data_IF_984611542365
#
_entry.id   IF_984611542365
#
_cell.length_a   1.000
_cell.length_b   1.000
_cell.length_c   1.000
_cell.angle_alpha   90.00
_cell.angle_beta   90.00
_cell.angle_gamma   90.00
#
_symmetry.space_group_name_H-M   'P 1'
#
loop_
_entity.id
_entity.type
_entity.pdbx_description
1 polymer ?
#
# COMPACT_ATOMS: atom_id res chain seq x y z
N UNK A 1 75.12 61.86 -16.28
CA UNK A 1 75.47 61.00 -16.35
C UNK A 1 74.71 59.72 -17.14
N UNK A 2 75.37 59.00 -18.11
CA UNK A 2 75.99 58.31 -19.15
C UNK A 2 75.51 57.01 -18.87
N UNK A 3 75.09 56.16 -19.68
CA UNK A 3 76.31 56.01 -20.90
C UNK A 3 75.10 55.45 -21.81
N UNK A 4 75.54 55.42 -23.24
CA UNK A 4 75.58 55.38 -24.12
C UNK A 4 76.02 53.33 -24.39
N UNK A 5 75.52 52.67 -24.83
CA UNK A 5 76.45 51.67 -25.75
C UNK A 5 75.59 51.00 -27.11
N UNK A 6 76.28 50.88 -28.23
CA UNK A 6 75.92 50.69 -29.84
C UNK A 6 76.55 49.38 -29.74
N UNK A 7 76.51 48.61 -30.87
CA UNK A 7 77.22 47.64 -31.49
C UNK A 7 76.21 45.99 -30.72
N UNK A 8 76.35 45.63 -32.16
CA UNK A 8 77.24 45.10 -33.56
C UNK A 8 76.18 44.34 -34.52
N UNK A 9 75.99 44.65 -35.86
CA UNK A 9 75.57 43.68 -36.61
C UNK A 9 76.63 43.04 -37.51
N UNK A 10 76.64 41.97 -37.90
CA UNK A 10 76.93 41.64 -39.22
C UNK A 10 75.97 40.00 -39.87
N UNK A 11 75.30 39.75 -40.43
CA UNK A 11 75.65 38.86 -41.91
C UNK A 11 75.18 37.68 -41.92
N UNK A 12 73.64 37.12 -42.18
CA UNK A 12 74.39 36.28 -43.51
C UNK A 12 73.56 35.07 -43.34
N UNK A 13 72.39 34.42 -43.63
CA UNK A 13 72.42 32.91 -44.17
C UNK A 13 71.47 33.34 -45.19
N UNK A 14 71.72 32.19 -45.91
CA UNK A 14 71.06 32.39 -47.19
C UNK A 14 70.25 30.80 -47.09
N UNK A 15 69.28 30.39 -47.86
CA UNK A 15 68.95 29.24 -48.66
C UNK A 15 67.64 28.14 -47.38
N UNK A 16 66.42 28.11 -47.78
CA UNK A 16 66.39 26.77 -48.14
C UNK A 16 65.05 26.31 -48.27
N UNK A 17 63.81 26.07 -48.59
CA UNK A 17 62.82 25.59 -48.12
C UNK A 17 62.17 24.58 -47.81
N UNK A 18 60.97 24.47 -46.89
CA UNK A 18 60.69 23.35 -46.40
C UNK A 18 59.67 23.68 -46.36
N UNK A 19 58.46 22.67 -47.47
CA UNK A 19 57.30 21.74 -47.38
C UNK A 19 56.45 22.71 -46.54
N UNK A 20 55.24 23.78 -47.32
CA UNK A 20 53.86 23.20 -46.88
C UNK A 20 53.45 21.87 -46.54
N UNK A 21 53.18 21.94 -45.89
CA UNK A 21 51.79 21.15 -44.81
C UNK A 21 51.41 21.50 -43.95
N UNK A 22 50.62 22.09 -44.38
CA UNK A 22 49.17 22.82 -43.98
C UNK A 22 48.08 21.70 -44.17
N UNK A 23 48.06 20.76 -42.37
CA UNK A 23 46.87 19.91 -42.57
C UNK A 23 45.29 19.93 -43.18
N UNK A 24 45.63 19.27 -44.28
CA UNK A 24 44.25 19.06 -45.16
C UNK A 24 43.11 18.42 -43.73
N UNK A 25 42.07 19.28 -43.43
CA UNK A 25 40.91 18.46 -42.86
C UNK A 25 40.58 17.95 -43.84
N UNK A 26 40.68 16.64 -44.03
CA UNK A 26 39.35 15.96 -45.17
C UNK A 26 38.41 15.75 -44.40
N UNK A 27 37.50 17.27 -44.72
CA UNK A 27 35.46 16.56 -44.11
C UNK A 27 34.99 16.04 -44.81
N UNK A 28 34.51 14.12 -43.74
CA UNK A 28 34.18 12.84 -44.60
C UNK A 28 32.80 13.06 -44.25
N UNK A 29 32.25 13.76 -45.97
CA UNK A 29 30.93 13.38 -46.14
C UNK A 29 30.15 12.44 -45.48
N UNK A 30 30.08 12.23 -44.43
CA UNK A 30 28.95 11.68 -43.24
C UNK A 30 27.34 11.62 -43.66
N UNK A 31 26.86 11.30 -45.08
CA UNK A 31 25.22 11.45 -45.46
C UNK A 31 25.53 10.19 -45.60
N UNK A 32 24.39 9.82 -44.90
CA UNK A 32 23.31 8.47 -43.95
C UNK A 32 23.66 8.47 -42.40
N UNK A 33 24.01 8.86 -42.31
CA UNK A 33 24.66 8.11 -40.84
C UNK A 33 23.56 8.48 -39.94
N UNK A 34 23.19 9.66 -40.46
CA UNK A 34 22.21 10.12 -39.16
C UNK A 34 21.41 9.94 -38.63
N UNK A 35 20.55 9.22 -40.19
CA UNK A 35 19.09 8.63 -40.09
C UNK A 35 19.00 6.95 -39.35
N UNK A 36 20.18 6.69 -38.98
CA UNK A 36 20.21 5.06 -38.59
C UNK A 36 19.81 5.83 -36.90
N UNK A 37 20.70 6.53 -36.26
CA UNK A 37 20.52 7.45 -34.86
C UNK A 37 19.20 7.70 -34.65
N UNK A 38 18.39 8.44 -35.46
CA UNK A 38 17.13 8.85 -35.56
C UNK A 38 15.72 7.68 -35.08
N UNK A 39 15.98 6.35 -35.63
CA UNK A 39 15.69 4.91 -36.12
C UNK A 39 15.67 4.09 -35.00
N UNK A 40 17.42 4.38 -34.40
CA UNK A 40 17.51 3.39 -33.38
C UNK A 40 17.03 4.80 -31.97
N UNK A 41 17.31 5.71 -31.78
CA UNK A 41 16.44 6.83 -30.93
C UNK A 41 15.00 6.66 -30.66
N UNK A 42 14.29 6.54 -31.56
CA UNK A 42 12.72 6.72 -31.87
C UNK A 42 12.35 5.30 -31.43
N UNK A 43 12.70 4.27 -31.58
CA UNK A 43 13.16 2.39 -31.42
C UNK A 43 13.23 2.37 -29.86
N UNK A 44 14.17 2.79 -29.30
CA UNK A 44 14.13 3.27 -27.56
C UNK A 44 12.92 3.64 -26.78
N UNK A 45 12.85 4.62 -27.46
CA UNK A 45 11.56 5.08 -27.24
C UNK A 45 10.78 4.76 -26.66
N UNK A 46 10.40 4.27 -28.15
CA UNK A 46 8.71 3.19 -28.29
C UNK A 46 8.81 2.38 -27.32
N UNK A 47 10.15 1.15 -27.27
CA UNK A 47 10.64 0.02 -26.12
C UNK A 47 9.68 0.49 -24.77
N UNK A 48 10.38 1.92 -24.30
CA UNK A 48 10.22 2.08 -23.20
C UNK A 48 8.24 2.73 -23.03
N UNK A 49 8.09 2.81 -24.19
CA UNK A 49 7.15 3.64 -23.74
C UNK A 49 5.91 2.54 -23.51
N UNK A 50 6.02 1.19 -24.47
CA UNK A 50 5.43 0.01 -24.56
C UNK A 50 5.40 -0.84 -22.76
N UNK A 51 6.92 -0.50 -22.80
CA UNK A 51 7.12 -1.46 -21.63
C UNK A 51 6.03 -0.83 -20.02
N UNK A 52 6.58 0.55 -20.57
CA UNK A 52 5.57 1.18 -18.89
C UNK A 52 3.93 0.82 -19.58
N UNK A 53 3.10 1.14 -20.48
CA UNK A 53 2.13 0.90 -20.97
C UNK A 53 1.57 -0.82 -20.48
N UNK A 54 2.50 -1.63 -20.49
CA UNK A 54 2.01 -2.93 -19.98
C UNK A 54 1.72 -3.25 -18.46
N UNK A 55 2.81 -2.23 -17.99
CA UNK A 55 2.53 -2.28 -16.22
C UNK A 55 1.64 -1.27 -15.96
N UNK A 56 0.75 -0.23 -16.46
CA UNK A 56 -0.18 0.31 -16.47
C UNK A 56 -1.86 -0.23 -16.30
N UNK A 57 -1.44 -1.51 -17.16
CA UNK A 57 -2.71 -2.50 -17.55
C UNK A 57 -2.83 -3.63 -16.33
N UNK A 58 -1.39 -3.65 -15.69
CA UNK A 58 -2.02 -4.58 -14.60
C UNK A 58 -2.41 -3.51 -13.36
N UNK A 59 -1.58 -2.57 -13.29
CA UNK A 59 -2.39 -2.02 -12.10
C UNK A 59 -3.73 -1.78 -11.74
N UNK A 60 -4.22 -1.14 -13.39
CA UNK A 60 -5.36 -0.98 -13.24
C UNK A 60 -6.45 -2.46 -12.55
N UNK A 61 -6.56 -3.34 -13.13
CA UNK A 61 -6.52 -4.59 -12.35
C UNK A 61 -6.88 -4.49 -11.10
N UNK A 62 -5.46 -4.46 -10.25
CA UNK A 62 -5.61 -4.47 -9.20
C UNK A 62 -6.12 -2.89 -8.48
N UNK A 63 -6.53 -1.93 -9.22
CA UNK A 63 -7.70 -1.12 -8.59
C UNK A 63 -9.05 -1.52 -8.77
N UNK A 64 -9.75 -2.71 -9.24
CA UNK A 64 -10.55 -3.16 -9.35
C UNK A 64 -10.96 -3.88 -8.15
N UNK A 65 -9.86 -4.58 -7.31
CA UNK A 65 -9.69 -5.44 -5.99
C UNK A 65 -9.89 -4.06 -5.15
N UNK A 66 -9.68 -2.95 -5.40
CA UNK A 66 -9.43 -2.08 -3.90
C UNK A 66 -11.04 -1.53 -3.75
N UNK A 67 -11.63 -1.73 -4.97
CA UNK A 67 -13.28 -0.90 -4.75
C UNK A 67 -13.82 -2.11 -4.15
N UNK A 68 -13.71 -3.95 -4.20
CA UNK A 68 -14.24 -4.47 -3.49
C UNK A 68 -14.21 -5.00 -2.07
N UNK A 69 -12.99 -4.50 -1.92
CA UNK A 69 -12.39 -3.63 -0.25
C UNK A 69 -13.20 -3.00 0.24
N UNK A 70 -13.50 -1.65 -0.42
CA UNK A 70 -14.25 -0.57 0.38
C UNK A 70 -15.87 -1.46 0.66
N UNK A 71 -16.56 -2.48 -0.25
CA UNK A 71 -17.79 -2.93 0.04
C UNK A 71 -17.87 -3.77 0.88
N UNK A 72 -16.48 -4.59 1.03
CA UNK A 72 -16.18 -5.95 2.43
C UNK A 72 -16.06 -5.25 3.76
N UNK A 73 -15.09 -3.69 3.72
CA UNK A 73 -15.09 -2.97 4.78
C UNK A 73 -16.83 -2.54 5.39
N UNK A 74 -17.62 -1.85 4.20
CA UNK A 74 -18.47 -1.06 4.77
C UNK A 74 -19.74 -1.82 5.58
N UNK A 75 -19.48 -3.62 4.53
CA UNK A 75 -20.45 -4.46 5.17
C UNK A 75 -20.43 -5.08 6.43
N UNK A 76 -18.58 -5.17 7.14
CA UNK A 76 -18.20 -5.55 8.20
C UNK A 76 -18.94 -4.49 8.94
N UNK A 77 -18.59 -2.61 8.69
CA UNK A 77 -19.19 -1.43 9.45
C UNK A 77 -20.45 -2.15 9.76
N UNK A 78 -21.25 -1.95 8.87
CA UNK A 78 -22.84 -3.04 9.58
C UNK A 78 -22.76 -3.63 10.05
N UNK A 79 -22.66 -4.61 10.13
CA UNK A 79 -22.49 -5.77 11.18
C UNK A 79 -21.96 -5.06 12.29
N UNK A 80 -21.00 -4.33 12.73
CA UNK A 80 -20.53 -4.02 13.95
C UNK A 80 -22.04 -2.70 14.10
N UNK A 81 -22.59 -2.44 13.83
CA UNK A 81 -23.61 -1.12 14.17
C UNK A 81 -25.28 -1.85 14.41
N UNK A 82 -25.05 -2.93 13.69
CA UNK A 82 -25.83 -3.86 14.10
C UNK A 82 -26.13 -4.68 15.36
N UNK A 83 -25.15 -5.24 15.49
CA UNK A 83 -24.46 -5.89 16.62
C UNK A 83 -24.87 -4.84 17.97
N UNK A 84 -23.84 -3.51 17.71
CA UNK A 84 -24.07 -2.57 18.75
C UNK A 84 -25.69 -1.68 19.07
N UNK A 85 -26.69 -1.43 17.94
CA UNK A 85 -27.94 -1.93 18.05
C UNK A 85 -28.71 -2.98 18.62
N UNK A 86 -28.14 -3.84 18.51
CA UNK A 86 -29.24 -4.90 19.66
C UNK A 86 -28.67 -4.75 21.14
N UNK A 87 -27.36 -4.36 21.40
CA UNK A 87 -26.71 -4.06 22.25
C UNK A 87 -27.60 -2.77 23.17
N UNK A 88 -27.97 -2.21 22.60
CA UNK A 88 -28.71 -1.17 23.25
C UNK A 88 -30.31 -1.43 23.14
N UNK A 89 -30.50 -2.05 22.49
CA UNK A 89 -32.25 -2.14 22.27
C UNK A 89 -32.67 -3.74 23.16
N UNK A 90 -31.66 -4.38 23.24
CA UNK A 90 -31.83 -5.81 23.93
C UNK A 90 -31.51 -6.13 25.32
N UNK A 91 -32.12 -6.40 26.16
CA UNK A 91 -31.69 -6.59 27.80
C UNK A 91 -30.52 -7.96 27.56
N UNK A 92 -30.58 -8.93 26.32
CA UNK A 92 -30.15 -10.01 25.92
C UNK A 92 -30.09 -9.90 24.69
N UNK A 93 -28.83 -9.44 23.85
CA UNK A 93 -28.42 -9.50 23.13
C UNK A 93 -27.60 -10.61 22.47
N UNK A 94 -27.98 -10.46 20.93
CA UNK A 94 -27.24 -12.13 20.24
C UNK A 94 -25.65 -11.83 20.50
N UNK A 95 -24.96 -13.25 20.67
CA UNK A 95 -23.49 -12.96 20.34
C UNK A 95 -23.54 -13.29 19.20
N UNK A 96 -24.06 -13.06 18.21
CA UNK A 96 -23.78 -13.38 17.21
C UNK A 96 -24.58 -12.77 16.06
N UNK A 97 -24.29 -12.29 15.38
CA UNK A 97 -25.06 -11.66 13.59
C UNK A 97 -24.20 -11.61 12.52
N UNK A 98 -25.13 -12.11 11.60
CA UNK A 98 -24.93 -12.58 10.23
C UNK A 98 -25.51 -12.15 9.28
N UNK A 99 -25.48 -11.47 7.92
CA UNK A 99 -26.40 -10.86 7.00
C UNK A 99 -25.70 -10.18 5.89
N UNK A 100 -26.80 -10.14 5.14
CA UNK A 100 -26.23 -9.48 3.60
C UNK A 100 -26.76 -8.22 3.01
N UNK A 101 -25.56 -7.68 3.02
CA UNK A 101 -26.24 -5.99 2.17
C UNK A 101 -25.91 -6.20 0.66
N UNK A 102 -26.79 -6.17 0.46
CA UNK A 102 -27.02 -6.53 -1.17
C UNK A 102 -26.50 -7.67 -1.70
N UNK A 103 -25.38 -7.80 -2.40
CA UNK A 103 -23.99 -9.15 -2.55
C UNK A 103 -22.93 -9.33 -1.64
N UNK A 104 -22.77 -8.77 -0.51
CA UNK A 104 -22.29 -8.85 0.21
C UNK A 104 -22.45 -9.04 1.26
N UNK A 105 -21.53 -10.20 2.15
CA UNK A 105 -21.86 -11.36 3.54
C UNK A 105 -20.94 -10.11 4.42
N UNK A 106 -22.07 -10.32 6.30
CA UNK A 106 -21.29 -10.04 6.93
C UNK A 106 -21.44 -10.86 8.41
N UNK A 107 -20.55 -11.04 8.88
CA UNK A 107 -20.63 -12.38 10.35
C UNK A 107 -19.88 -11.21 11.40
N UNK A 108 -20.69 -11.11 12.63
CA UNK A 108 -20.38 -10.42 13.79
C UNK A 108 -20.50 -11.14 14.82
N UNK A 109 -19.59 -11.27 15.64
CA UNK A 109 -19.07 -11.72 17.03
C UNK A 109 -19.41 -10.73 17.92
N UNK A 110 -20.11 -10.52 18.98
CA UNK A 110 -19.94 -9.53 20.66
C UNK A 110 -19.85 -11.04 21.41
N UNK A 111 -19.11 -10.30 22.28
CA UNK A 111 -18.79 -10.48 23.54
C UNK A 111 -18.74 -9.76 24.80
N UNK A 112 -19.56 -10.20 25.60
CA UNK A 112 -19.07 -9.42 26.96
C UNK A 112 -18.06 -9.67 28.01
N UNK A 113 -17.36 -8.78 28.75
CA UNK A 113 -16.63 -8.77 29.31
C UNK A 113 -16.49 -7.75 30.54
N UNK A 114 -16.13 -8.63 32.18
CA UNK A 114 -17.08 -8.21 33.35
C UNK A 114 -15.37 -6.73 33.65
N UNK A 115 -16.12 -5.89 34.48
CA UNK A 115 -14.65 -4.99 34.92
C UNK A 115 -13.66 -5.67 35.58
N UNK A 116 -13.57 -6.46 36.14
CA UNK A 116 -12.43 -7.64 36.75
C UNK A 116 -11.22 -7.55 35.43
N UNK A 117 -11.87 -7.62 34.11
CA UNK A 117 -10.93 -8.25 33.33
C UNK A 117 -10.05 -6.84 32.40
N UNK A 118 -9.08 -6.26 32.67
CA UNK A 118 -8.88 -5.08 31.59
C UNK A 118 -8.86 -5.50 30.53
N UNK A 119 -8.86 -6.38 29.95
CA UNK A 119 -8.59 -6.86 28.37
C UNK A 119 -9.33 -7.78 27.44
N UNK A 120 -10.17 -6.99 26.53
CA UNK A 120 -11.61 -8.22 26.22
C UNK A 120 -10.68 -8.69 24.77
N UNK A 121 -10.80 -9.67 24.34
CA UNK A 121 -9.85 -10.77 23.41
C UNK A 121 -10.56 -11.71 22.89
N UNK A 122 -10.84 -11.48 21.23
CA UNK A 122 -11.36 -12.85 20.61
C UNK A 122 -10.59 -13.83 20.57
N UNK A 123 -10.53 -14.86 21.65
CA UNK A 123 -9.28 -16.02 21.81
C UNK A 123 -8.83 -16.26 20.30
N UNK A 124 -7.60 -17.26 21.01
CA UNK A 124 -7.31 -18.06 19.57
C UNK A 124 -7.86 -19.29 18.98
N UNK A 125 -8.88 -19.87 18.23
CA UNK A 125 -9.41 -20.77 18.53
C UNK A 125 -8.02 -22.31 18.47
N UNK A 126 -6.24 -21.94 18.37
CA UNK A 126 -5.86 -22.75 17.93
C UNK A 126 -4.93 -23.33 19.24
N UNK A 127 -5.49 -21.95 20.56
CA UNK A 127 -4.77 -22.31 22.00
C UNK A 127 -5.95 -21.64 22.67
N UNK A 128 -6.40 -22.38 23.38
CA UNK A 128 -7.76 -22.52 24.45
C UNK A 128 -6.73 -21.54 25.67
N UNK A 129 -5.75 -22.20 25.58
CA UNK A 129 -4.86 -22.09 27.11
C UNK A 129 -3.44 -20.90 27.51
N UNK A 130 -3.76 -19.85 26.62
CA UNK A 130 -3.41 -18.47 26.23
C UNK A 130 -4.42 -17.72 27.49
N UNK A 131 -3.73 -17.81 28.66
CA UNK A 131 -3.97 -17.05 30.16
C UNK A 131 -3.90 -15.64 29.77
N UNK A 132 -4.98 -15.54 29.46
CA UNK A 132 -5.93 -14.05 29.37
C UNK A 132 -7.37 -14.78 29.45
N UNK A 133 -7.85 -13.84 31.02
CA UNK A 133 -9.28 -14.14 31.29
C UNK A 133 -9.89 -14.27 30.76
N UNK A 134 -10.86 -15.19 30.24
CA UNK A 134 -11.72 -15.52 29.52
C UNK A 134 -13.07 -14.62 29.77
N UNK A 135 -13.03 -13.69 28.75
CA UNK A 135 -14.11 -13.01 28.91
C UNK A 135 -15.42 -14.31 28.72
N UNK A 136 -16.37 -14.28 29.83
CA UNK A 136 -17.13 -15.61 29.54
C UNK A 136 -17.47 -15.67 28.40
N UNK A 137 -17.52 -16.99 27.24
CA UNK A 137 -17.87 -16.77 25.94
C UNK A 137 -18.91 -16.67 25.95
N UNK A 138 -20.26 -15.99 25.52
CA UNK A 138 -21.04 -15.57 25.23
C UNK A 138 -22.01 -17.28 23.89
N UNK A 139 -20.96 -17.81 24.09
CA UNK A 139 -21.31 -19.41 23.85
C UNK A 139 -22.43 -19.89 24.83
N UNK A 140 -22.74 -19.81 25.89
CA UNK A 140 -24.10 -20.14 26.66
C UNK A 140 -25.31 -19.10 26.86
N UNK A 141 -24.91 -17.85 27.50
CA UNK A 141 -25.72 -17.08 27.62
C UNK A 141 -25.54 -15.69 27.76
N UNK A 142 -25.68 -14.71 26.42
CA UNK A 142 -25.48 -13.36 26.32
C UNK A 142 -27.57 -13.19 26.54
N UNK A 143 -28.01 -13.62 28.04
CA UNK A 143 -29.38 -13.64 27.34
C UNK A 143 -29.84 -14.29 29.07
N UNK A 144 -29.33 -14.45 30.42
CA UNK A 144 -30.04 -14.33 31.67
C UNK A 144 -30.54 -13.30 31.59
N UNK A 145 -31.74 -12.94 31.72
CA UNK A 145 -32.79 -11.22 32.34
C UNK A 145 -32.22 -11.64 33.81
N UNK A 146 -31.35 -12.76 34.65
CA UNK A 146 -31.46 -13.23 36.50
C UNK A 146 -29.93 -12.55 36.43
N UNK A 147 -30.18 -11.61 37.26
CA UNK A 147 -28.87 -10.88 37.82
C UNK A 147 -27.71 -11.68 38.53
N UNK A 148 -28.63 -12.54 39.09
CA UNK A 148 -27.57 -13.76 39.66
C UNK A 148 -26.74 -14.61 39.14
N UNK A 149 -27.36 -14.64 37.39
CA UNK A 149 -26.77 -15.48 36.96
C UNK A 149 -25.22 -15.55 35.91
N UNK A 150 -24.08 -15.80 36.65
CA UNK A 150 -22.78 -15.71 36.40
C UNK A 150 -22.52 -15.30 34.69
N UNK A 151 -23.64 -15.77 33.46
CA UNK A 151 -23.90 -15.06 32.48
C UNK A 151 -24.68 -13.86 31.87
N UNK A 152 -25.31 -12.87 33.21
CA UNK A 152 -25.46 -11.75 33.33
C UNK A 152 -24.67 -10.92 32.79
N UNK A 153 -24.83 -10.45 31.50
CA UNK A 153 -23.57 -9.53 30.45
C UNK A 153 -24.43 -7.83 31.32
N UNK A 154 -24.15 -7.33 32.85
CA UNK A 154 -23.79 -6.27 33.35
C UNK A 154 -22.67 -5.27 32.72
N UNK A 155 -22.16 -5.71 31.51
CA UNK A 155 -20.60 -5.41 31.17
C UNK A 155 -21.02 -3.89 30.62
N UNK A 156 -20.01 -2.73 31.22
CA UNK A 156 -19.77 -1.77 30.75
C UNK A 156 -18.79 -1.86 29.37
N UNK A 157 -18.33 -2.74 29.25
CA UNK A 157 -17.37 -3.06 28.11
C UNK A 157 -17.57 -4.25 27.31
N UNK A 158 -17.23 -3.92 25.85
CA UNK A 158 -18.19 -5.25 24.66
C UNK A 158 -16.60 -4.95 23.84
N UNK A 159 -16.20 -6.40 23.04
CA UNK A 159 -15.85 -6.34 22.56
C UNK A 159 -16.96 -7.03 20.98
N UNK A 160 -16.17 -6.02 19.93
CA UNK A 160 -17.14 -6.23 18.61
C UNK A 160 -16.10 -6.63 17.52
N UNK A 161 -16.68 -7.92 16.91
CA UNK A 161 -15.94 -8.50 15.32
C UNK A 161 -16.56 -8.59 14.71
N UNK A 162 -16.52 -7.97 13.59
CA UNK A 162 -17.31 -7.86 12.04
C UNK A 162 -16.47 -8.21 10.86
N UNK A 163 -16.50 -9.29 10.19
CA UNK A 163 -16.01 -10.04 9.18
C UNK A 163 -16.48 -9.92 8.00
N UNK A 164 -16.74 -8.81 7.02
CA UNK A 164 -17.54 -8.51 5.63
C UNK A 164 -16.76 -8.97 4.52
N UNK A 165 -17.41 -9.64 4.11
CA UNK A 165 -16.55 -10.37 2.56
C UNK A 165 -17.92 -9.84 1.58
N UNK A 166 -16.96 -9.67 0.79
CA UNK A 166 -17.22 -9.45 -0.80
C UNK A 166 -16.47 -10.04 -2.01
N UNK A 167 -17.32 -10.59 -3.05
CA UNK A 167 -16.30 -11.25 -4.17
C UNK A 167 -15.25 -12.42 -3.59
N UNK A 168 -14.03 -12.23 -3.86
CA UNK A 168 -12.59 -12.60 -2.74
C UNK A 168 -12.06 -11.73 -2.38
N UNK A 169 -12.34 -10.63 -1.82
CA UNK A 169 -11.91 -9.99 -0.70
C UNK A 169 -12.50 -9.73 0.59
N UNK A 170 -11.94 -10.05 1.62
CA UNK A 170 -12.45 -10.02 2.92
C UNK A 170 -12.08 -8.73 3.82
N UNK A 171 -12.49 -8.26 4.54
CA UNK A 171 -11.74 -7.45 5.78
C UNK A 171 -12.69 -7.59 7.10
N UNK A 172 -12.09 -6.99 8.18
CA UNK A 172 -12.52 -6.92 9.47
C UNK A 172 -12.27 -5.90 9.99
N UNK A 173 -12.93 -5.33 11.28
CA UNK A 173 -13.52 -4.89 12.09
C UNK A 173 -13.14 -5.65 13.57
N UNK A 174 -12.46 -4.90 14.76
CA UNK A 174 -12.11 -5.26 15.76
C UNK A 174 -12.38 -4.28 16.87
N UNK A 175 -13.74 -3.66 17.57
CA UNK A 175 -13.65 -2.90 18.30
C UNK A 175 -13.19 -3.38 19.72
N UNK A 176 -12.10 -2.91 20.56
CA UNK A 176 -11.97 -3.19 21.69
C UNK A 176 -12.09 -1.89 22.78
N UNK A 177 -13.59 -1.81 23.63
CA UNK A 177 -13.51 -1.01 24.27
C UNK A 177 -13.65 -1.42 26.11
#
# INVERSE_FOLDING_TARGET
MSSTNKIQNPKGARQSGRAAGGLESKNQKSEGISLLFMVLITGLILAVSLGISALLIQEMRMMGEIGYSVIAFYTADNGIEEAVYDLYQSPSPAPEHSGYLDSAYYHTWAKCCHFEFEKCSFGNPDNPEEERPICPLGIENIGSNDPDDSDYCDAVNYCLKSLGSYKKVKRAIEIKY
#
